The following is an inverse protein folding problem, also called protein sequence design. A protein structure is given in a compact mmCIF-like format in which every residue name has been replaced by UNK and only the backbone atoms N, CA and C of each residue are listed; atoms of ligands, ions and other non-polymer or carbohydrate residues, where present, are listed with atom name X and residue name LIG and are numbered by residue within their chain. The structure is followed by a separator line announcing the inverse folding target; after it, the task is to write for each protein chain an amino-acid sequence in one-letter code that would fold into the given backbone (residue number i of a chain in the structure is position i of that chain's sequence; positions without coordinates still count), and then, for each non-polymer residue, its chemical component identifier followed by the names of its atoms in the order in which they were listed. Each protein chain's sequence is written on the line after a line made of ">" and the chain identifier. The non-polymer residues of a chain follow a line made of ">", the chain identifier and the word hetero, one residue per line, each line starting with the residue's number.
data_IF_645077575089
#
_entry.id   IF_645077575089
#
_cell.length_a   1.000
_cell.length_b   1.000
_cell.length_c   1.000
_cell.angle_alpha   90.00
_cell.angle_beta   90.00
_cell.angle_gamma   90.00
#
_symmetry.space_group_name_H-M   'P 1'
#
loop_
_entity.id
_entity.type
_entity.pdbx_description
1 polymer ?
#
# COMPACT_ATOMS: atom_id res chain seq x y z
N UNK A 1 2.50 -12.66 14.49
CA UNK A 1 3.25 -11.40 14.20
C UNK A 1 3.90 -11.05 12.80
N UNK A 2 3.27 -10.45 11.89
CA UNK A 2 3.15 -9.87 10.60
C UNK A 2 4.96 -9.27 10.26
N UNK A 3 5.97 -9.94 9.83
CA UNK A 3 7.19 -9.34 9.65
C UNK A 3 6.65 -8.07 8.66
N UNK A 4 7.27 -6.91 9.29
CA UNK A 4 7.59 -5.93 8.29
C UNK A 4 8.38 -5.68 6.80
N UNK A 5 7.63 -6.18 5.72
CA UNK A 5 7.82 -6.33 4.33
C UNK A 5 8.71 -5.13 4.06
N UNK A 6 9.33 -4.64 4.49
CA UNK A 6 9.97 -3.21 3.96
C UNK A 6 11.75 -3.55 4.12
N UNK A 7 12.13 -3.71 2.68
CA UNK A 7 13.18 -4.39 2.81
C UNK A 7 14.17 -2.93 2.95
N UNK A 8 14.92 -2.83 4.55
CA UNK A 8 16.45 -1.99 4.36
C UNK A 8 17.68 -1.84 3.82
N UNK A 9 18.14 -1.36 2.59
CA UNK A 9 19.27 -1.69 1.98
C UNK A 9 20.23 -0.58 1.43
N UNK A 10 21.26 -0.92 1.56
CA UNK A 10 22.13 0.32 1.30
C UNK A 10 22.63 0.72 -0.18
N UNK A 11 22.73 1.63 -0.26
CA UNK A 11 23.21 2.59 -1.87
C UNK A 11 23.91 1.29 -2.32
N UNK A 12 25.18 1.03 -1.70
CA UNK A 12 25.78 -0.16 -2.24
C UNK A 12 25.25 -1.64 -2.74
N UNK A 13 24.59 -1.65 -2.17
CA UNK A 13 23.82 -3.56 -1.95
C UNK A 13 23.11 -3.38 -3.08
N UNK A 14 21.85 -1.69 -3.15
CA UNK A 14 20.87 -1.38 -4.04
C UNK A 14 22.41 -1.76 -5.86
N UNK A 15 23.08 -1.44 -5.85
CA UNK A 15 23.82 -1.29 -7.34
C UNK A 15 24.63 -2.15 -7.53
N UNK A 16 24.69 -3.14 -6.80
CA UNK A 16 25.06 -4.68 -7.14
C UNK A 16 24.03 -5.72 -7.35
N UNK A 17 22.55 -5.04 -7.01
CA UNK A 17 21.36 -5.94 -7.58
C UNK A 17 21.85 -6.01 -8.99
N UNK A 18 20.92 -7.32 -9.87
CA UNK A 18 20.31 -7.30 -11.42
C UNK A 18 19.33 -6.33 -11.36
N UNK A 19 19.68 -4.98 -12.58
CA UNK A 19 18.75 -4.49 -12.87
C UNK A 19 17.85 -5.20 -13.83
N UNK A 20 16.63 -5.12 -13.78
CA UNK A 20 15.43 -5.69 -14.60
C UNK A 20 15.09 -4.73 -15.89
N UNK A 21 15.67 -3.74 -16.43
CA UNK A 21 15.74 -3.03 -17.22
C UNK A 21 15.97 -3.34 -18.00
N UNK A 22 15.86 -3.52 -19.71
CA UNK A 22 16.95 -3.55 -20.77
C UNK A 22 17.57 -2.15 -20.98
N UNK A 23 18.34 -1.93 -20.68
CA UNK A 23 19.15 -0.48 -20.69
C UNK A 23 19.40 -0.59 -22.30
N UNK A 24 20.07 -1.86 -22.89
CA UNK A 24 20.41 -1.78 -24.34
C UNK A 24 19.05 -1.35 -25.48
N UNK A 25 17.76 -1.69 -25.37
CA UNK A 25 16.91 -1.32 -25.80
C UNK A 25 16.17 0.55 -25.10
N UNK A 26 16.62 0.76 -24.25
CA UNK A 26 16.28 2.18 -24.30
C UNK A 26 17.59 2.87 -24.76
N UNK A 27 18.58 2.81 -25.00
CA UNK A 27 19.43 3.20 -25.59
C UNK A 27 19.75 3.61 -27.22
N UNK A 28 19.36 2.27 -27.65
CA UNK A 28 18.95 1.88 -29.19
C UNK A 28 17.55 3.21 -29.42
N UNK A 29 16.92 2.80 -28.60
CA UNK A 29 15.26 4.29 -28.87
C UNK A 29 15.97 5.26 -28.78
N UNK A 30 16.09 6.22 -27.78
CA UNK A 30 16.93 7.42 -27.76
C UNK A 30 17.66 7.81 -28.73
N UNK A 31 18.66 6.51 -29.52
CA UNK A 31 19.60 6.92 -30.38
C UNK A 31 19.13 6.62 -31.67
N UNK A 32 17.45 6.33 -31.79
CA UNK A 32 16.58 6.66 -32.71
C UNK A 32 16.04 7.59 -32.65
N UNK A 33 16.17 8.54 -31.73
CA UNK A 33 14.86 9.41 -31.55
C UNK A 33 13.77 9.49 -31.05
N UNK A 34 13.06 8.45 -30.23
CA UNK A 34 12.06 7.91 -30.31
C UNK A 34 11.86 8.39 -28.45
N UNK A 35 11.28 9.55 -28.74
CA UNK A 35 10.85 9.92 -27.01
C UNK A 35 9.82 9.43 -26.90
N UNK A 36 9.50 9.10 -25.07
CA UNK A 36 8.43 8.22 -24.98
C UNK A 36 7.24 9.31 -24.87
N UNK A 37 6.13 8.88 -25.61
CA UNK A 37 4.95 9.47 -25.80
C UNK A 37 4.19 9.80 -24.00
N UNK A 38 4.23 11.04 -23.59
CA UNK A 38 4.08 11.64 -22.50
C UNK A 38 2.39 11.96 -22.08
N UNK A 39 1.59 11.18 -21.40
CA UNK A 39 0.35 11.21 -21.00
C UNK A 39 0.94 13.16 -20.28
N UNK A 40 -0.16 13.94 -21.36
CA UNK A 40 -0.48 15.39 -20.57
C UNK A 40 -1.45 15.54 -19.38
N UNK A 41 -2.56 14.25 -19.54
CA UNK A 41 -3.37 14.47 -17.96
C UNK A 41 -2.71 13.82 -16.82
N UNK A 42 -1.58 12.93 -17.21
CA UNK A 42 -0.97 12.31 -15.82
C UNK A 42 0.43 13.87 -15.45
N UNK A 43 0.67 14.31 -16.37
CA UNK A 43 1.75 15.42 -15.97
C UNK A 43 0.90 16.59 -15.76
N UNK A 44 -0.13 16.72 -15.77
CA UNK A 44 -1.16 17.87 -15.53
C UNK A 44 -1.54 17.74 -13.89
N UNK A 45 -1.50 16.83 -13.12
CA UNK A 45 -1.71 16.43 -11.64
C UNK A 45 -0.41 17.46 -11.23
N UNK A 46 -1.07 18.30 -10.35
CA UNK A 46 -0.49 18.82 -9.19
C UNK A 46 -0.25 18.18 -7.83
N UNK A 47 0.34 17.50 -7.55
CA UNK A 47 0.39 16.83 -6.43
C UNK A 47 0.94 17.92 -5.30
N UNK A 48 -0.48 17.98 -4.08
CA UNK A 48 -0.15 18.55 -2.99
C UNK A 48 0.78 18.14 -2.47
N UNK A 49 1.95 18.41 -2.45
CA UNK A 49 2.94 17.31 -1.11
C UNK A 49 2.67 18.22 0.28
N UNK A 50 2.22 19.10 0.57
CA UNK A 50 1.89 20.26 1.45
C UNK A 50 1.32 19.75 2.88
N UNK A 51 0.50 18.86 1.99
CA UNK A 51 -0.35 18.31 3.16
C UNK A 51 -0.01 16.87 2.97
N UNK A 52 0.93 16.03 2.47
CA UNK A 52 1.02 14.32 2.32
C UNK A 52 0.91 14.17 3.72
N UNK A 53 0.42 13.03 4.47
CA UNK A 53 0.78 12.52 5.44
C UNK A 53 1.79 11.11 5.53
N UNK A 54 2.62 11.03 6.10
CA UNK A 54 3.07 9.58 6.06
C UNK A 54 2.66 8.70 6.83
N UNK A 55 1.73 7.88 6.49
CA UNK A 55 1.15 6.69 7.07
C UNK A 55 2.12 5.46 7.25
N UNK A 56 2.48 5.52 8.58
CA UNK A 56 3.08 4.24 8.80
C UNK A 56 2.21 3.29 9.15
N UNK A 57 2.25 1.76 8.82
CA UNK A 57 0.96 0.79 9.06
C UNK A 57 1.33 0.66 10.44
N UNK A 58 0.38 1.18 11.57
CA UNK A 58 0.53 0.52 13.14
C UNK A 58 0.68 -0.97 13.30
N UNK A 59 1.34 -1.90 14.19
CA UNK A 59 1.11 -3.19 13.98
C UNK A 59 -0.46 -3.45 14.41
N UNK A 60 -1.18 -4.34 14.67
CA UNK A 60 -2.47 -4.63 15.06
C UNK A 60 -2.13 -5.50 16.35
N UNK A 61 -3.26 -5.17 17.23
CA UNK A 61 -2.38 -6.05 18.57
C UNK A 61 -3.52 -7.21 18.26
N UNK A 62 -2.98 -8.43 18.36
CA UNK A 62 -3.82 -9.57 18.60
C UNK A 62 -4.37 -9.73 20.38
N UNK A 63 -5.69 -9.76 20.44
CA UNK A 63 -6.37 -9.62 21.44
C UNK A 63 -7.26 -11.19 21.15
N UNK A 64 -7.66 -11.74 21.95
CA UNK A 64 -8.60 -12.87 22.46
C UNK A 64 -10.23 -12.10 23.16
N UNK A 65 -11.15 -12.33 21.93
CA UNK A 65 -12.65 -11.54 22.37
C UNK A 65 -13.21 -12.54 21.61
N UNK A 66 -14.21 -12.56 23.01
CA UNK A 66 -15.64 -13.22 23.01
C UNK A 66 -16.89 -12.30 21.99
N UNK A 67 -16.87 -12.69 20.86
CA UNK A 67 -18.30 -12.36 19.76
C UNK A 67 -19.34 -13.12 19.99
N UNK A 68 -20.54 -13.16 19.61
CA UNK A 68 -21.64 -13.95 18.81
C UNK A 68 -21.28 -14.77 17.78
N UNK A 69 -22.23 -15.56 17.34
CA UNK A 69 -21.65 -16.73 16.71
C UNK A 69 -22.02 -16.37 14.96
N UNK A 70 -23.14 -15.91 15.33
CA UNK A 70 -24.02 -14.86 14.17
C UNK A 70 -22.93 -13.58 13.41
N UNK A 71 -22.66 -12.88 14.38
CA UNK A 71 -21.74 -11.88 13.93
C UNK A 71 -19.85 -12.17 13.43
N UNK A 72 -19.84 -13.68 13.88
CA UNK A 72 -18.41 -13.80 13.42
C UNK A 72 -18.98 -14.61 11.96
N UNK A 73 -19.85 -15.46 11.78
CA UNK A 73 -20.20 -15.79 10.66
C UNK A 73 -20.38 -14.88 9.43
N UNK A 74 -21.18 -14.14 10.05
CA UNK A 74 -21.65 -13.00 9.03
C UNK A 74 -19.94 -12.55 8.68
N UNK A 75 -19.02 -12.16 9.26
CA UNK A 75 -18.52 -11.38 8.63
C UNK A 75 -17.27 -12.80 7.89
N UNK A 76 -16.98 -13.94 8.35
CA UNK A 76 -16.73 -15.06 7.55
C UNK A 76 -17.05 -15.81 6.44
N UNK A 77 -18.61 -15.28 6.09
CA UNK A 77 -18.86 -15.33 5.03
C UNK A 77 -18.81 -14.43 3.76
N UNK A 78 -18.16 -13.65 4.16
CA UNK A 78 -17.32 -12.69 2.90
C UNK A 78 -16.51 -12.87 2.47
N UNK A 79 -15.59 -14.16 3.16
CA UNK A 79 -14.18 -14.53 2.07
C UNK A 79 -12.91 -14.24 3.04
N UNK A 80 -11.90 -14.43 2.31
CA UNK A 80 -10.24 -14.12 2.61
C UNK A 80 -10.72 -12.48 2.94
N UNK A 81 -9.86 -12.26 4.30
CA UNK A 81 -10.05 -10.59 4.98
C UNK A 81 -11.07 -10.49 5.81
N UNK A 82 -12.01 -11.67 6.32
CA UNK A 82 -13.00 -11.01 7.27
C UNK A 82 -12.26 -10.32 8.70
N UNK A 83 -11.36 -10.85 9.17
CA UNK A 83 -10.74 -9.81 10.26
C UNK A 83 -10.46 -8.11 10.19
N UNK A 84 -10.05 -7.99 8.63
CA UNK A 84 -9.86 -6.76 8.08
C UNK A 84 -11.10 -5.55 7.98
N UNK A 85 -11.91 -6.61 7.49
CA UNK A 85 -13.73 -6.49 7.17
C UNK A 85 -14.47 -5.74 8.96
N UNK A 86 -14.18 -6.66 9.53
CA UNK A 86 -14.66 -6.52 10.85
C UNK A 86 -13.80 -5.34 11.45
N UNK A 87 -12.20 -5.64 11.59
CA UNK A 87 -11.67 -4.40 12.24
C UNK A 87 -12.43 -2.74 11.85
N UNK A 88 -12.32 -2.43 10.07
CA UNK A 88 -12.70 -1.63 9.43
C UNK A 88 -14.14 -1.19 10.13
N UNK A 89 -15.10 -1.88 10.09
CA UNK A 89 -16.49 -1.91 10.91
C UNK A 89 -16.24 -1.12 12.59
N UNK A 90 -15.14 -1.98 13.61
CA UNK A 90 -14.79 -1.15 15.00
C UNK A 90 -14.49 0.15 14.74
N UNK A 91 -13.31 0.45 14.19
CA UNK A 91 -12.79 1.57 13.69
C UNK A 91 -13.72 2.65 13.25
N UNK A 92 -14.72 2.36 12.49
CA UNK A 92 -15.83 3.64 12.14
C UNK A 92 -16.24 3.85 13.49
N UNK A 93 -16.82 2.98 13.64
CA UNK A 93 -17.69 3.16 15.05
C UNK A 93 -17.30 3.64 16.34
N UNK A 94 -15.54 3.16 16.25
CA UNK A 94 -14.89 4.14 17.59
C UNK A 94 -14.62 5.71 17.17
N UNK A 95 -14.30 5.93 15.52
CA UNK A 95 -14.37 7.42 15.09
C UNK A 95 -15.57 8.28 14.97
N UNK A 96 -16.70 7.67 14.94
CA UNK A 96 -18.18 8.25 15.13
C UNK A 96 -18.35 8.64 16.54
N UNK A 97 -18.19 7.60 17.29
CA UNK A 97 -17.96 7.66 18.76
C UNK A 97 -17.17 9.31 19.30
N UNK A 98 -15.62 8.99 18.95
CA UNK A 98 -15.05 10.49 18.95
C UNK A 98 -14.95 11.56 18.81
N UNK A 99 -16.07 11.60 17.63
CA UNK A 99 -16.49 13.31 17.33
C UNK A 99 -18.08 13.74 17.62
N UNK A 100 -18.38 12.95 18.34
CA UNK A 100 -19.89 13.17 19.45
C UNK A 100 -18.90 13.70 20.77
#
# INVERSE_FOLDING_TARGET
>A
MSESNIKRMSLDDIRKMKSYTDWDRLRRETAAGIEPELDEEELGIEWDWDNARLVMPEPKRAVSLRLDADVLDFFKAQGKGYQTRMNAVLRAYMEAQKKA
#
